data_IF_275824238879
#
_entry.id   IF_275824238879
#
_cell.length_a   1.000
_cell.length_b   1.000
_cell.length_c   1.000
_cell.angle_alpha   90.00
_cell.angle_beta   90.00
_cell.angle_gamma   90.00
#
_symmetry.space_group_name_H-M   'P 1'
#
loop_
_entity.id
_entity.type
_entity.pdbx_description
1 polymer ?
#
# COMPACT_ATOMS: atom_id res chain seq x y z
N UNK A 1 7.36 26.52 -16.37
CA UNK A 1 7.19 26.00 -15.73
C UNK A 1 6.07 24.88 -15.98
N UNK A 2 6.39 23.80 -16.55
CA UNK A 2 4.93 23.29 -16.65
C UNK A 2 5.05 22.46 -15.09
N UNK A 3 3.63 22.79 -14.95
CA UNK A 3 3.02 22.17 -14.08
C UNK A 3 2.69 21.04 -14.03
N UNK A 4 3.38 20.19 -12.70
CA UNK A 4 2.98 18.67 -11.95
C UNK A 4 1.46 17.97 -12.91
N UNK A 5 1.56 16.89 -13.15
CA UNK A 5 0.37 16.56 -13.87
C UNK A 5 -0.54 16.65 -13.00
N UNK A 6 -1.62 16.72 -12.67
CA UNK A 6 -2.56 16.61 -11.90
C UNK A 6 -3.56 15.40 -11.20
N UNK A 7 -3.66 14.75 -10.54
CA UNK A 7 -5.12 13.92 -10.08
C UNK A 7 -6.21 13.67 -11.28
N UNK A 8 -6.62 12.84 -11.79
CA UNK A 8 -7.86 12.55 -12.90
C UNK A 8 -8.89 12.09 -12.65
N UNK A 9 -10.15 12.24 -11.87
CA UNK A 9 -11.48 11.22 -12.06
C UNK A 9 -11.44 10.52 -12.68
N UNK A 10 -11.96 9.16 -12.44
CA UNK A 10 -12.39 7.88 -13.44
C UNK A 10 -13.13 6.97 -12.65
N UNK A 11 -14.32 7.16 -13.84
CA UNK A 11 -15.31 5.92 -13.49
C UNK A 11 -14.77 4.14 -13.45
N UNK A 12 -14.95 3.53 -12.43
CA UNK A 12 -14.05 2.37 -13.01
C UNK A 12 -14.87 1.07 -13.12
N UNK A 13 -14.61 0.12 -13.80
CA UNK A 13 -15.56 -0.67 -14.71
C UNK A 13 -16.17 -1.76 -14.11
N UNK A 14 -17.01 -2.10 -13.86
CA UNK A 14 -18.37 -2.29 -13.16
C UNK A 14 -17.59 -4.65 -13.48
N UNK A 15 -16.96 -4.62 -14.12
CA UNK A 15 -17.14 -6.29 -14.34
C UNK A 15 -14.96 -5.96 -14.81
N UNK A 16 -14.70 -6.99 -15.01
CA UNK A 16 -13.08 -6.83 -15.52
C UNK A 16 -12.13 -6.55 -14.23
N UNK A 17 -12.61 -6.26 -13.58
CA UNK A 17 -11.56 -5.15 -12.25
C UNK A 17 -10.11 -5.89 -12.64
N UNK A 18 -10.26 -7.22 -12.35
CA UNK A 18 -8.60 -7.99 -12.43
C UNK A 18 -8.05 -7.48 -13.36
N UNK A 19 -8.31 -6.91 -14.62
CA UNK A 19 -7.39 -6.43 -16.03
C UNK A 19 -7.26 -5.09 -15.92
N UNK A 20 -8.43 -4.80 -15.22
CA UNK A 20 -8.04 -3.21 -15.08
C UNK A 20 -7.09 -2.62 -13.83
N UNK A 21 -7.56 -3.66 -12.57
CA UNK A 21 -5.55 -3.47 -11.72
C UNK A 21 -4.49 -3.84 -12.60
N UNK A 22 -4.48 -4.76 -13.47
CA UNK A 22 -3.40 -5.11 -14.51
C UNK A 22 -2.68 -3.99 -14.80
N UNK A 23 -3.26 -3.93 -15.36
CA UNK A 23 -3.20 -2.35 -16.14
C UNK A 23 -2.67 -1.38 -16.05
N UNK A 24 -3.97 -0.39 -14.92
CA UNK A 24 -3.28 0.29 -14.49
C UNK A 24 -2.98 0.86 -12.95
N UNK A 25 -2.28 -0.44 -12.43
CA UNK A 25 -1.77 -1.26 -11.07
C UNK A 25 -0.30 -1.60 -11.53
N UNK A 26 -0.46 -2.69 -11.64
CA UNK A 26 0.41 -3.55 -11.59
C UNK A 26 1.17 -3.64 -12.64
N UNK A 27 0.91 -3.28 -13.68
CA UNK A 27 1.96 -3.06 -14.95
C UNK A 27 2.67 -1.74 -15.12
N UNK A 28 2.31 -1.16 -14.03
CA UNK A 28 2.79 0.80 -14.19
C UNK A 28 3.70 0.51 -12.93
N UNK A 29 3.53 0.13 -11.62
CA UNK A 29 4.33 -0.11 -10.73
C UNK A 29 5.66 -1.14 -11.29
N UNK A 30 5.52 -2.24 -12.14
CA UNK A 30 6.91 -2.76 -12.85
C UNK A 30 7.39 -1.60 -13.97
N UNK A 31 7.28 -0.88 -14.31
CA UNK A 31 7.80 -0.17 -15.04
C UNK A 31 8.46 0.94 -14.24
N UNK A 32 7.55 1.69 -13.12
CA UNK A 32 8.39 2.52 -12.16
C UNK A 32 8.96 2.45 -11.19
N UNK A 33 9.05 0.90 -10.96
CA UNK A 33 9.39 0.42 -9.38
C UNK A 33 11.12 0.68 -9.08
N UNK A 34 11.92 1.39 -9.96
CA UNK A 34 13.48 1.65 -9.02
C UNK A 34 13.24 3.30 -8.96
N UNK A 35 12.77 4.18 -9.42
CA UNK A 35 12.54 5.49 -9.80
C UNK A 35 11.84 5.71 -8.15
N UNK A 36 10.39 4.85 -8.31
CA UNK A 36 10.07 4.82 -6.92
C UNK A 36 10.65 4.36 -5.68
N UNK A 37 11.38 3.80 -6.00
CA UNK A 37 11.99 2.99 -4.81
C UNK A 37 13.38 4.43 -4.26
N UNK A 38 13.80 5.21 -5.06
CA UNK A 38 14.79 6.21 -5.29
C UNK A 38 13.91 7.27 -4.67
N UNK A 39 12.68 7.79 -4.16
CA UNK A 39 11.49 8.58 -3.65
C UNK A 39 11.07 8.48 -2.51
N UNK A 40 11.30 7.27 -1.87
CA UNK A 40 10.35 6.66 -0.69
C UNK A 40 11.95 6.04 0.63
N UNK A 41 12.03 6.69 1.22
CA UNK A 41 12.80 6.11 2.52
C UNK A 41 12.38 6.30 3.86
N UNK A 42 11.69 7.27 3.88
CA UNK A 42 11.12 7.81 5.72
C UNK A 42 10.43 7.24 6.01
N UNK A 43 10.16 6.64 6.89
CA UNK A 43 8.73 5.93 7.42
C UNK A 43 7.91 6.88 7.72
N UNK A 44 6.50 6.20 7.73
CA UNK A 44 5.40 7.13 8.58
C UNK A 44 5.43 6.17 9.70
N UNK A 45 5.43 7.76 10.77
CA UNK A 45 5.08 8.33 12.53
C UNK A 45 4.24 7.05 12.57
N UNK A 46 3.21 6.55 12.77
CA UNK A 46 2.18 6.01 13.10
C UNK A 46 2.87 4.37 12.57
N UNK A 47 3.29 4.42 11.57
CA UNK A 47 3.73 2.62 10.99
C UNK A 47 5.17 2.59 12.03
N UNK A 48 6.41 3.19 12.04
CA UNK A 48 7.13 2.82 13.20
C UNK A 48 6.74 3.19 14.36
N UNK A 49 5.68 3.92 14.88
CA UNK A 49 5.29 3.68 16.75
C UNK A 49 4.83 2.06 16.57
N UNK A 50 3.74 1.59 15.90
CA UNK A 50 3.44 0.28 15.75
C UNK A 50 4.25 -0.57 15.76
N UNK A 51 5.44 -0.26 15.23
CA UNK A 51 6.32 -1.92 14.40
C UNK A 51 7.34 -1.68 15.77
N UNK A 52 7.66 -0.42 16.61
CA UNK A 52 9.19 -0.33 17.51
C UNK A 52 7.85 -1.23 19.07
N UNK A 53 6.37 -1.12 19.08
CA UNK A 53 5.35 -1.68 20.34
C UNK A 53 5.29 -3.01 20.46
N UNK A 54 5.65 -3.76 19.23
CA UNK A 54 5.53 -5.34 18.95
C UNK A 54 6.58 -5.52 20.00
N UNK A 55 6.42 -7.25 19.90
CA UNK A 55 7.11 -8.02 20.63
C UNK A 55 8.24 -8.41 20.53
N UNK A 56 9.35 -8.69 20.83
CA UNK A 56 10.59 -9.10 20.46
C UNK A 56 10.57 -10.13 20.13
N UNK A 57 10.92 -10.90 18.36
CA UNK A 57 10.71 -11.98 17.99
C UNK A 57 9.48 -12.27 17.26
N UNK A 58 8.90 -11.49 17.37
CA UNK A 58 7.36 -11.36 16.21
C UNK A 58 7.85 -11.66 14.97
N UNK A 59 6.90 -12.41 14.38
CA UNK A 59 7.01 -12.59 12.89
C UNK A 59 6.00 -11.94 12.75
N UNK A 60 6.32 -11.23 11.40
CA UNK A 60 5.64 -10.17 10.99
C UNK A 60 5.48 -10.38 8.95
N UNK A 61 4.01 -10.03 8.74
CA UNK A 61 3.69 -9.71 7.20
C UNK A 61 3.91 -8.51 6.70
N UNK A 62 4.77 -8.11 5.68
CA UNK A 62 4.18 -6.79 4.57
C UNK A 62 3.74 -7.33 3.44
N UNK A 63 2.84 -6.50 3.35
CA UNK A 63 1.63 -6.91 2.31
C UNK A 63 1.53 -6.01 1.61
N UNK A 64 2.49 -6.09 0.32
CA UNK A 64 2.75 -5.30 -0.90
C UNK A 64 3.81 -3.97 0.11
N UNK A 65 4.57 -5.03 -0.21
CA UNK A 65 6.30 -4.16 0.92
C UNK A 65 6.41 -2.99 0.05
N UNK A 66 6.54 -3.02 -1.21
CA UNK A 66 6.54 -2.39 -2.31
C UNK A 66 9.15 -3.05 -2.28
N UNK A 67 9.34 -1.29 -1.74
CA UNK A 67 11.14 -1.62 -1.90
C UNK A 67 11.61 -1.97 -0.23
N UNK A 68 10.43 -2.52 0.52
CA UNK A 68 11.00 -3.31 1.92
C UNK A 68 11.14 -1.82 3.03
N UNK A 69 10.75 -0.68 2.59
CA UNK A 69 10.67 0.24 3.15
C UNK A 69 10.66 0.00 5.00
N UNK A 70 9.59 -0.80 5.64
CA UNK A 70 9.23 -1.22 7.05
C UNK A 70 10.35 -2.22 7.28
N UNK A 71 10.49 -3.15 6.62
CA UNK A 71 10.82 -4.36 6.98
C UNK A 71 12.20 -3.78 8.00
N UNK A 72 13.03 -2.93 7.69
CA UNK A 72 14.38 -2.98 8.62
C UNK A 72 14.01 -2.05 10.10
N UNK A 73 12.68 -1.28 9.77
CA UNK A 73 12.69 -0.21 10.71
C UNK A 73 12.72 -0.48 12.22
N UNK A 74 12.66 -2.00 13.21
CA UNK A 74 12.85 -2.72 13.87
C UNK A 74 13.45 -3.89 13.70
N UNK A 75 14.97 -4.13 14.06
CA UNK A 75 15.55 -5.43 13.81
C UNK A 75 15.13 -6.37 14.84
N UNK A 76 14.02 -6.16 15.66
CA UNK A 76 13.56 -6.69 16.66
C UNK A 76 13.02 -7.83 16.11
N UNK A 77 12.41 -7.87 15.38
CA UNK A 77 11.05 -8.20 14.60
C UNK A 77 11.62 -9.45 13.40
N UNK A 78 10.97 -10.43 12.96
CA UNK A 78 11.03 -11.22 11.84
C UNK A 78 10.15 -10.70 10.83
N UNK A 79 10.21 -10.03 9.76
CA UNK A 79 9.75 -9.49 8.27
C UNK A 79 9.68 -9.58 7.44
N UNK A 80 8.55 -10.45 6.95
CA UNK A 80 8.03 -11.26 5.67
C UNK A 80 7.57 -10.11 4.71
N UNK A 81 8.48 -9.82 3.39
CA UNK A 81 7.64 -8.70 2.50
C UNK A 81 6.89 -9.68 1.22
N UNK A 82 5.95 -9.16 0.72
CA UNK A 82 4.87 -10.21 -0.30
C UNK A 82 5.09 -8.38 -1.13
N UNK A 83 5.10 -8.56 -2.75
CA UNK A 83 4.96 -7.24 -3.23
C UNK A 83 4.17 -8.14 -4.69
N UNK A 84 3.63 -7.26 -5.57
CA UNK A 84 3.14 -8.07 -6.70
C UNK A 84 3.95 -7.90 -8.07
N UNK A 85 4.72 -6.77 -7.68
CA UNK A 85 5.82 -6.09 -8.46
C UNK A 85 7.51 -7.42 -8.21
N UNK A 86 7.45 -7.55 -9.53
CA UNK A 86 8.72 -8.41 -9.19
C UNK A 86 9.85 -7.51 -9.33
N UNK A 87 10.09 -6.41 -9.82
CA UNK A 87 10.97 -5.80 -10.18
C UNK A 87 10.82 -4.69 -8.15
N UNK A 88 9.80 -4.40 -7.45
CA UNK A 88 10.20 -3.97 -6.33
C UNK A 88 10.54 -5.38 -5.52
N UNK A 89 10.45 -6.71 -5.39
CA UNK A 89 10.93 -7.41 -4.95
C UNK A 89 12.53 -7.71 -5.08
N UNK A 90 12.91 -7.63 -6.62
CA UNK A 90 14.42 -7.96 -6.63
C UNK A 90 15.18 -6.37 -5.43
N UNK A 91 14.58 -5.18 -5.48
CA UNK A 91 14.93 -4.15 -4.55
C UNK A 91 15.20 -4.61 -2.98
N UNK A 92 13.63 -5.30 -2.38
CA UNK A 92 14.11 -6.12 -1.28
C UNK A 92 15.24 -6.92 -0.95
N UNK A 93 15.07 -7.65 -1.93
CA UNK A 93 16.70 -8.66 -1.90
C UNK A 93 17.96 -7.62 -2.25
N UNK A 94 18.10 -6.93 -3.03
CA UNK A 94 19.37 -5.81 -3.32
C UNK A 94 19.67 -5.50 -1.68
N UNK A 95 18.55 -5.17 -0.82
CA UNK A 95 18.31 -4.45 0.45
C UNK A 95 19.07 -5.58 1.51
N UNK A 96 18.92 -6.80 1.15
CA UNK A 96 19.23 -7.70 1.93
C UNK A 96 18.41 -7.89 2.95
N UNK A 97 16.75 -7.93 2.36
CA UNK A 97 15.19 -8.54 3.51
C UNK A 97 14.88 -9.98 2.59
N UNK A 98 14.09 -10.30 3.04
CA UNK A 98 13.59 -11.38 2.86
C UNK A 98 11.96 -10.88 2.04
N UNK A 99 11.85 -11.31 0.64
CA UNK A 99 10.27 -10.72 0.41
C UNK A 99 10.40 -11.93 -1.24
N UNK A 100 8.97 -12.10 -1.39
CA UNK A 100 8.60 -12.69 -2.02
C UNK A 100 7.26 -12.34 -3.63
N UNK A 101 7.06 -13.12 -4.56
CA UNK A 101 5.97 -12.12 -5.21
C UNK A 101 4.68 -12.84 -4.99
N UNK A 102 3.87 -11.91 -4.64
CA UNK A 102 2.62 -12.03 -4.76
C UNK A 102 1.35 -10.80 -4.59
N UNK A 103 0.25 -11.90 -5.16
CA UNK A 103 -0.37 -10.86 -4.83
C UNK A 103 -1.57 -10.84 -3.61
N UNK A 104 -1.90 -9.54 -3.86
CA UNK A 104 -2.66 -8.98 -1.85
C UNK A 104 -3.76 -9.91 -2.14
N UNK A 105 -4.71 -10.67 -2.90
CA UNK A 105 -5.92 -11.34 -2.87
C UNK A 105 -5.28 -12.94 -3.16
N UNK A 106 -3.97 -13.13 -2.82
CA UNK A 106 -3.87 -14.10 -3.23
C UNK A 106 -2.24 -15.01 -2.27
N UNK A 107 -1.96 -14.57 -1.39
CA UNK A 107 -0.97 -14.20 -0.02
C UNK A 107 -0.47 -16.24 -0.14
N UNK A 108 0.41 -16.21 -0.20
CA UNK A 108 1.50 -18.07 -0.09
C UNK A 108 1.98 -17.94 1.51
N UNK A 109 0.79 -17.48 1.95
CA UNK A 109 1.50 -17.95 3.87
C UNK A 109 0.20 -18.67 4.51
N UNK A 110 0.39 -19.44 5.19
CA UNK A 110 -0.45 -20.08 6.07
C UNK A 110 -1.30 -19.79 6.87
N UNK A 111 -2.71 -19.95 7.06
CA UNK A 111 -3.49 -19.19 8.07
C UNK A 111 -2.65 -19.69 9.30
N UNK A 112 -2.98 -18.85 10.45
CA UNK A 112 -2.88 -18.26 11.71
C UNK A 112 -1.31 -18.35 11.34
N UNK A 113 -0.71 -17.39 10.76
CA UNK A 113 1.13 -18.42 11.18
C UNK A 113 1.73 -16.67 11.85
N UNK A 114 1.13 -15.79 11.24
CA UNK A 114 1.93 -14.83 11.51
C UNK A 114 1.45 -13.30 13.11
N UNK A 115 2.50 -13.15 13.63
CA UNK A 115 1.91 -12.27 15.10
C UNK A 115 1.03 -10.97 15.02
N UNK A 116 1.96 -10.35 13.46
CA UNK A 116 0.76 -8.99 12.82
C UNK A 116 1.46 -9.11 11.44
N UNK A 117 0.50 -8.29 10.48
CA UNK A 117 0.86 -7.57 9.41
C UNK A 117 0.70 -6.51 9.02
N UNK A 118 1.10 -5.54 8.58
CA UNK A 118 1.01 -4.94 7.93
C UNK A 118 0.86 -4.35 6.42
N UNK A 119 0.08 -3.64 6.04
CA UNK A 119 -0.02 -3.54 4.58
C UNK A 119 -0.50 -1.71 4.63
N UNK A 120 0.72 -0.92 3.66
CA UNK A 120 0.76 0.35 3.73
C UNK A 120 0.24 0.92 2.74
N UNK A 121 -0.67 1.83 2.08
CA UNK A 121 -0.85 2.41 0.96
C UNK A 121 -0.97 1.27 -0.31
N UNK A 122 -1.73 0.34 -0.36
CA UNK A 122 -1.41 -0.86 -0.88
C UNK A 122 -3.24 -0.60 -1.35
N UNK A 123 -4.33 -1.38 -0.32
CA UNK A 123 -5.38 -1.49 -0.95
C UNK A 123 -6.70 -0.86 -0.99
N UNK A 124 -5.74 0.36 -1.48
CA UNK A 124 -6.62 1.75 -2.05
C UNK A 124 -6.16 1.36 -4.15
N UNK A 125 -5.74 0.36 -4.35
CA UNK A 125 -5.31 0.00 -5.81
C UNK A 125 -6.23 -1.27 -6.20
N UNK A 126 -7.25 -1.64 -5.29
CA UNK A 126 -7.97 -2.62 -5.77
C UNK A 126 -9.24 -1.81 -6.27
N UNK A 127 -10.03 -2.21 -7.59
CA UNK A 127 -10.48 -1.35 -8.03
C UNK A 127 -12.28 -1.32 -7.56
N UNK A 128 -12.31 -2.81 -6.77
CA UNK A 128 -14.06 -2.66 -6.11
C UNK A 128 -14.26 -2.69 -4.95
N UNK A 129 -14.84 -2.62 -4.36
CA UNK A 129 -15.19 -2.77 -2.86
C UNK A 129 -14.80 -4.10 -2.20
N UNK A 130 -15.41 -5.01 -2.86
CA UNK A 130 -15.35 -6.28 -2.93
C UNK A 130 -14.27 -6.88 -2.90
N UNK A 131 -12.80 -6.54 -3.78
CA UNK A 131 -11.44 -6.42 -3.78
C UNK A 131 -10.95 -5.88 -2.34
N UNK A 132 -11.42 -4.75 -2.27
CA UNK A 132 -10.56 -4.33 -0.98
C UNK A 132 -11.20 -4.88 0.52
N UNK A 133 -12.36 -5.21 0.64
CA UNK A 133 -12.72 -6.45 1.40
C UNK A 133 -12.01 -7.57 1.74
N UNK A 134 -12.30 -8.24 0.85
CA UNK A 134 -11.21 -9.73 0.65
C UNK A 134 -9.73 -9.24 0.69
N UNK A 135 -9.06 -8.53 0.68
CA UNK A 135 -7.73 -8.24 0.73
C UNK A 135 -7.18 -8.36 2.32
N UNK A 136 -8.62 -7.48 3.22
CA UNK A 136 -8.38 -7.17 4.35
C UNK A 136 -8.86 -8.87 5.05
N UNK A 137 -9.48 -9.40 4.55
CA UNK A 137 -10.09 -10.78 4.74
C UNK A 137 -9.14 -11.66 4.61
N UNK A 138 -7.97 -11.47 3.75
CA UNK A 138 -6.92 -12.50 3.56
C UNK A 138 -5.67 -12.29 4.10
N UNK A 139 -5.50 -10.79 4.54
CA UNK A 139 -4.72 -10.21 5.91
C UNK A 139 -4.84 -11.09 6.97
N UNK A 140 -6.16 -10.87 7.37
CA UNK A 140 -6.42 -11.37 8.43
C UNK A 140 -6.63 -13.15 8.94
N UNK A 141 -7.15 -13.80 7.66
CA UNK A 141 -6.57 -15.58 7.46
C UNK A 141 -4.84 -15.53 7.96
N UNK A 142 -4.15 -14.96 7.67
CA UNK A 142 -2.66 -15.05 7.95
C UNK A 142 -2.38 -15.16 9.64
N UNK A 143 -3.12 -14.55 10.22
CA UNK A 143 -3.08 -13.70 11.31
C UNK A 143 -3.51 -14.72 12.57
N UNK A 144 -2.37 -14.58 13.57
CA UNK A 144 -2.98 -15.49 14.67
C UNK A 144 -4.02 -14.70 15.31
N UNK A 145 -4.84 -15.85 15.98
CA UNK A 145 -5.46 -14.83 16.86
C UNK A 145 -4.70 -14.26 17.92
N UNK A 146 -4.96 -13.09 18.54
CA UNK A 146 -4.35 -11.89 19.26
C UNK A 146 -3.85 -11.36 18.62
N UNK A 147 -3.43 -11.42 17.58
CA UNK A 147 -2.43 -11.20 16.42
C UNK A 147 -2.29 -9.04 15.72
N UNK A 148 -1.61 -8.44 15.14
CA UNK A 148 -2.52 -7.01 15.25
C UNK A 148 -2.43 -7.29 13.41
N UNK A 149 -2.98 -6.51 13.31
CA UNK A 149 -2.32 -5.55 11.91
C UNK A 149 -2.80 -3.96 11.43
N UNK A 150 -2.00 -3.28 11.10
CA UNK A 150 -2.36 -2.42 10.56
C UNK A 150 -2.25 -1.54 8.86
N UNK A 151 -3.49 -1.69 8.84
CA UNK A 151 -3.95 -0.97 7.10
C UNK A 151 -3.52 0.78 6.89
N UNK A 152 -3.19 0.86 6.01
CA UNK A 152 -2.47 2.70 5.72
C UNK A 152 -3.26 3.03 4.58
N UNK A 153 -4.50 4.10 4.52
CA UNK A 153 -5.05 3.77 2.80
C UNK A 153 -5.18 5.51 2.69
N UNK A 154 -4.86 5.80 1.06
CA UNK A 154 -4.89 7.29 1.14
C UNK A 154 -6.55 7.94 1.28
N UNK A 155 -6.44 9.04 1.90
CA UNK A 155 -7.43 9.77 2.54
C UNK A 155 -8.33 10.04 1.23
N UNK A 156 -9.30 10.33 0.99
CA UNK A 156 -10.03 11.51 0.18
C UNK A 156 -9.90 13.17 0.49
N UNK A 157 -9.80 13.11 2.20
CA UNK A 157 -9.64 14.29 2.72
C UNK A 157 -8.63 15.03 3.05
N UNK A 158 -8.23 15.35 1.40
CA UNK A 158 -6.47 15.35 1.83
C UNK A 158 -6.38 17.30 2.73
N UNK A 159 -5.05 17.34 3.19
CA UNK A 159 -4.95 18.59 3.63
C UNK A 159 -4.85 19.88 2.85
N UNK A 160 -4.79 21.15 3.11
CA UNK A 160 -3.92 22.17 2.23
C UNK A 160 -2.60 22.06 2.17
N UNK A 161 -2.03 21.64 2.65
CA UNK A 161 -0.12 20.96 2.20
C UNK A 161 -0.34 19.60 1.14
N UNK A 162 -1.46 19.06 0.75
CA UNK A 162 -1.04 18.16 -0.34
C UNK A 162 -0.71 18.59 -1.71
N UNK A 163 0.04 18.08 -2.33
CA UNK A 163 0.91 18.74 -4.05
C UNK A 163 -0.09 18.25 -4.94
N UNK A 164 -1.72 17.71 -4.25
CA UNK A 164 -1.86 17.57 -5.72
C UNK A 164 -3.76 17.94 -5.46
N UNK A 165 -4.56 18.40 -6.29
CA UNK A 165 -5.52 18.84 -6.16
C UNK A 165 -6.54 17.14 -6.43
N UNK A 166 -7.47 16.86 -5.88
CA UNK A 166 -8.75 16.12 -5.82
C UNK A 166 -9.92 16.81 -6.38
N UNK A 167 -11.18 16.06 -7.11
CA UNK A 167 -11.84 16.90 -7.39
C UNK A 167 -12.74 16.14 -6.80
N UNK A 168 -13.48 17.05 -5.38
CA UNK A 168 -14.34 17.39 -4.74
C UNK A 168 -15.58 15.70 -5.03
N UNK A 169 -15.71 14.99 -4.02
CA UNK A 169 -16.49 13.83 -4.15
C UNK A 169 -15.95 12.93 -5.18
N UNK A 170 -14.78 12.33 -5.69
CA UNK A 170 -14.07 11.84 -6.76
C UNK A 170 -13.54 10.68 -5.53
N UNK A 171 -13.78 9.80 -5.68
CA UNK A 171 -12.86 8.50 -4.60
C UNK A 171 -12.12 7.96 -5.27
N UNK A 172 -12.44 7.60 -7.16
CA UNK A 172 -11.63 6.65 -7.89
C UNK A 172 -10.88 7.98 -8.83
N UNK A 173 -9.68 7.76 -8.79
CA UNK A 173 -8.81 8.82 -9.42
C UNK A 173 -7.89 8.13 -10.04
N UNK A 174 -7.51 8.55 -11.26
CA UNK A 174 -5.46 8.56 -11.88
C UNK A 174 -4.73 9.13 -10.95
N UNK A 175 -3.44 9.22 -11.00
CA UNK A 175 -2.27 9.57 -9.84
C UNK A 175 -1.33 9.62 -11.15
N UNK A 176 -0.94 10.35 -11.77
CA UNK A 176 -0.18 10.54 -12.59
C UNK A 176 1.75 10.11 -11.67
N UNK A 177 2.51 9.44 -12.78
CA UNK A 177 3.53 9.80 -12.35
C UNK A 177 4.50 9.73 -13.82
N UNK A 178 5.39 11.20 -13.17
CA UNK A 178 6.18 11.22 -14.65
C UNK A 178 7.87 10.91 -13.90
N UNK A 179 8.68 9.84 -14.71
CA UNK A 179 10.15 10.00 -14.61
C UNK A 179 10.32 10.86 -14.27
N UNK A 180 11.23 11.25 -13.46
CA UNK A 180 12.26 12.22 -13.64
C UNK A 180 14.08 11.76 -13.56
N UNK A 181 14.91 12.41 -14.26
CA UNK A 181 16.27 12.17 -14.36
C UNK A 181 17.27 11.81 -13.56
N UNK A 182 17.58 10.90 -13.21
CA UNK A 182 18.40 10.36 -11.81
C UNK A 182 19.45 11.48 -11.83
N UNK A 183 20.53 11.37 -10.99
CA UNK A 183 21.08 11.75 -10.93
C UNK A 183 22.73 11.51 -11.43
N UNK A 184 23.22 12.63 -12.64
CA UNK A 184 24.04 12.49 -14.15
C UNK A 184 23.80 12.06 -14.80
N UNK A 185 22.02 11.78 -15.22
CA UNK A 185 21.52 11.16 -16.41
C UNK A 185 20.66 12.58 -17.19
N UNK A 186 20.81 12.89 -18.44
CA UNK A 186 20.03 13.96 -18.96
C UNK A 186 18.46 13.65 -19.15
N UNK A 187 17.63 15.03 -19.11
CA UNK A 187 16.10 14.99 -19.40
C UNK A 187 15.99 14.10 -20.84
N UNK A 188 16.53 14.07 -21.73
CA UNK A 188 16.87 13.44 -23.08
C UNK A 188 16.46 11.96 -23.04
N UNK A 189 16.97 11.09 -22.01
CA UNK A 189 17.62 9.62 -21.58
C UNK A 189 15.88 9.42 -21.16
N UNK A 190 15.45 10.00 -20.88
CA UNK A 190 14.21 9.54 -19.21
C UNK A 190 13.07 9.68 -20.55
N UNK A 191 12.41 8.78 -20.38
CA UNK A 191 11.02 8.91 -20.94
C UNK A 191 9.79 9.80 -20.67
N UNK A 192 9.92 10.98 -21.40
CA UNK A 192 8.45 12.00 -21.63
C UNK A 192 6.77 11.22 -20.78
N UNK A 193 6.85 9.77 -20.95
CA UNK A 193 5.56 9.22 -20.49
C UNK A 193 5.10 9.51 -19.17
N UNK A 194 3.68 9.91 -19.40
CA UNK A 194 3.05 10.26 -17.65
C UNK A 194 2.01 8.49 -17.43
N UNK A 195 2.65 7.96 -16.67
CA UNK A 195 1.86 6.62 -16.30
C UNK A 195 1.15 6.52 -15.16
N UNK A 196 0.08 6.87 -15.54
CA UNK A 196 -1.37 6.76 -14.53
C UNK A 196 -1.62 5.52 -14.06
N UNK A 197 -1.72 5.70 -12.56
CA UNK A 197 -2.12 5.05 -11.56
C UNK A 197 -3.71 4.66 -11.02
N UNK A 198 -3.99 3.99 -10.77
CA UNK A 198 -5.23 3.82 -10.25
C UNK A 198 -5.15 3.68 -9.03
N UNK A 199 -6.27 5.16 -8.21
CA UNK A 199 -6.30 4.93 -6.52
C UNK A 199 -8.00 4.93 -6.43
N UNK A 200 -7.81 4.17 -5.25
CA UNK A 200 -9.71 4.41 -4.53
C UNK A 200 -9.00 5.45 -3.35
N UNK A 201 -9.68 6.54 -3.10
CA UNK A 201 -9.17 7.55 -1.90
C UNK A 201 -10.29 7.15 -1.08
N UNK A 202 -9.91 6.46 0.26
CA UNK A 202 -11.09 6.65 1.32
C UNK A 202 -11.62 7.40 1.66
N UNK A 203 -12.53 7.68 2.02
CA UNK A 203 -13.72 8.83 2.81
C UNK A 203 -13.05 8.34 4.45
N UNK A 204 -13.49 9.12 4.84
CA UNK A 204 -13.24 8.97 6.66
C UNK A 204 -15.16 8.01 6.80
N UNK A 205 -13.92 6.96 7.79
CA UNK A 205 -14.58 5.75 8.20
C UNK A 205 -15.09 4.31 7.23
N UNK A 206 -14.89 4.95 5.98
CA UNK A 206 -14.58 3.60 5.06
C UNK A 206 -13.87 2.19 5.30
N UNK A 207 -12.53 2.66 5.78
CA UNK A 207 -11.59 1.80 6.03
C UNK A 207 -12.02 0.83 7.56
N UNK A 208 -12.71 1.63 8.33
CA UNK A 208 -13.50 0.96 9.78
C UNK A 208 -14.46 0.02 9.31
N UNK A 209 -15.83 0.68 8.48
CA UNK A 209 -16.52 -0.30 7.50
C UNK A 209 -15.85 -1.41 6.89
N UNK A 210 -15.04 -1.56 6.27
CA UNK A 210 -14.18 -2.70 5.50
C UNK A 210 -14.20 -3.59 6.74
N UNK A 211 -13.52 -3.08 8.18
CA UNK A 211 -12.76 -3.91 8.60
C UNK A 211 -14.02 -4.36 9.85
N UNK A 212 -15.16 -4.02 9.92
CA UNK A 212 -16.43 -4.34 10.56
C UNK A 212 -17.10 -5.56 10.26
N UNK A 213 -16.57 -5.60 8.56
CA UNK A 213 -17.35 -6.68 7.83
C UNK A 213 -16.36 -7.95 8.16
N UNK A 214 -15.12 -7.83 8.62
CA UNK A 214 -14.44 -9.03 8.74
C UNK A 214 -14.99 -10.11 10.18
N UNK A 215 -15.16 -11.16 10.14
CA UNK A 215 -15.38 -12.02 11.08
C UNK A 215 -14.47 -12.03 12.44
N UNK A 216 -14.13 -12.19 13.47
CA UNK A 216 -13.51 -12.03 14.59
C UNK A 216 -12.23 -10.69 14.37
N UNK A 217 -12.71 -9.57 13.98
CA UNK A 217 -11.58 -8.51 14.34
C UNK A 217 -12.37 -7.48 15.48
N UNK A 218 -11.10 -6.88 16.06
CA UNK A 218 -11.88 -6.03 17.54
C UNK A 218 -10.38 -4.74 16.81
N UNK A 219 -11.31 -3.46 16.60
CA UNK A 219 -10.92 -2.67 16.05
C UNK A 219 -9.80 -2.38 17.33
N UNK A 220 -8.62 -1.86 17.64
CA UNK A 220 -8.44 -1.12 18.85
C UNK A 220 -7.97 0.50 18.66
N UNK A 221 -7.82 1.27 17.06
CA UNK A 221 -7.46 2.18 16.93
C UNK A 221 -7.89 2.88 15.32
N UNK A 222 -8.43 3.83 15.64
CA UNK A 222 -9.22 4.33 13.68
C UNK A 222 -8.15 5.96 14.02
N UNK A 223 -7.59 6.02 12.86
CA UNK A 223 -6.76 7.71 12.89
C UNK A 223 -6.47 8.07 11.73
N UNK A 224 -6.15 8.82 11.63
CA UNK A 224 -5.57 9.77 10.44
C UNK A 224 -4.16 10.90 10.76
N UNK A 225 -3.22 9.95 9.67
CA UNK A 225 -2.06 11.09 9.50
C UNK A 225 -1.67 11.11 7.93
N UNK A 226 -1.03 12.62 7.79
CA UNK A 226 -1.23 12.93 6.44
C UNK A 226 -1.41 12.70 5.44
N UNK A 227 -2.43 12.87 4.84
CA UNK A 227 -3.83 12.96 4.27
C UNK A 227 -3.64 11.21 3.74
N UNK A 228 -3.97 10.02 5.15
CA UNK A 228 -3.99 9.00 5.23
C UNK A 228 -5.04 8.70 6.29
N UNK A 229 -6.20 7.60 5.94
CA UNK A 229 -6.74 6.73 7.16
C UNK A 229 -5.71 5.39 7.48
N UNK A 230 -5.90 5.04 8.78
CA UNK A 230 -5.46 3.77 9.16
C UNK A 230 -6.39 3.44 10.25
N UNK A 231 -6.31 2.12 9.73
CA UNK A 231 -6.74 1.31 11.08
C UNK A 231 -5.78 0.35 12.04
N UNK A 232 -5.61 0.44 13.06
CA UNK A 232 -5.13 -0.84 13.44
C UNK A 232 -5.89 -2.10 14.69
N UNK A 233 -5.99 -3.35 14.15
CA UNK A 233 -7.06 -4.18 14.76
C UNK A 233 -6.16 -5.40 15.03
N UNK A 234 -6.98 -5.74 16.00
CA UNK A 234 -6.53 -7.20 16.48
C UNK A 234 -7.56 -8.28 16.06
N UNK A 235 -6.96 -9.82 15.95
CA UNK A 235 -7.80 -10.50 15.83
C UNK A 235 -8.30 -11.57 16.97
N UNK A 236 -9.67 -11.81 17.15
CA UNK A 236 -10.30 -12.24 18.73
C UNK A 236 -9.62 -13.86 18.11
#
# INVERSE_FOLDING_TARGET
MTSKPQPIAVETPAENQTDYEQKNVHEVYEVIATHFSDTRYKPWPVVEDFLNSLKIGSLGADVGCGNGKYIGVNPKLMILGSDRSSNLIKIVHDRGFEGMVADGLNLPYRDNSFDFAISIAVIHHFASPDRRLQAIKDIFKIIKPGGKVLVFVWALEQTKFSKRNFEPGQQDVFVPWKLTPKKGQKEEEVSDAVYNRYYHLFKQGELDDLFRQVEGVEIETTGYDRDNHYVIACKK
#
